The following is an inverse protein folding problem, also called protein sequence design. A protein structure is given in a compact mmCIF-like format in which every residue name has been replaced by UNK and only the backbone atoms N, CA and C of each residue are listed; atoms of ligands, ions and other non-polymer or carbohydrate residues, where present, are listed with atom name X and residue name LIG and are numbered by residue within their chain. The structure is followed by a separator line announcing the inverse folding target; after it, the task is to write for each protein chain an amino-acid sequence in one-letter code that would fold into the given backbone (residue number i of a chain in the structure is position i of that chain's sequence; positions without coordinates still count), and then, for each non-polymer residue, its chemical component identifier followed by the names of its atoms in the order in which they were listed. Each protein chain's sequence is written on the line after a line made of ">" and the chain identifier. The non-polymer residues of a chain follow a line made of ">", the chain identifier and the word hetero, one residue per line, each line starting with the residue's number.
data_IF_310161254211
#
_entry.id   IF_310161254211
#
_cell.length_a   1.000
_cell.length_b   1.000
_cell.length_c   1.000
_cell.angle_alpha   90.00
_cell.angle_beta   90.00
_cell.angle_gamma   90.00
#
_symmetry.space_group_name_H-M   'P 1'
#
loop_
_entity.id
_entity.type
_entity.pdbx_description
1 polymer ?
#
# COMPACT_ATOMS: atom_id res chain seq x y z
N UNK A 1 2.86 -13.24 -16.43
CA UNK A 1 2.90 -12.30 -15.30
C UNK A 1 3.96 -12.52 -14.53
N UNK A 2 4.89 -12.27 -14.15
CA UNK A 2 5.82 -11.87 -12.83
C UNK A 2 5.86 -11.13 -11.40
N UNK A 3 5.90 -11.64 -10.31
CA UNK A 3 6.20 -10.71 -9.14
C UNK A 3 7.62 -10.78 -8.46
N UNK A 4 8.00 -9.62 -8.61
CA UNK A 4 8.97 -9.54 -7.75
C UNK A 4 9.34 -8.70 -6.64
N UNK A 5 9.67 -8.70 -5.69
CA UNK A 5 10.34 -8.39 -4.20
C UNK A 5 11.21 -8.33 -4.16
N UNK A 6 11.54 -6.37 -3.64
CA UNK A 6 13.18 -5.98 -3.22
C UNK A 6 12.56 -5.11 -2.31
N UNK A 7 13.63 -5.30 -1.39
CA UNK A 7 14.18 -4.31 -0.17
C UNK A 7 14.81 -2.83 -1.04
N UNK A 8 14.28 -1.60 -0.24
CA UNK A 8 14.68 -0.60 -1.17
C UNK A 8 16.20 -0.50 -1.45
N UNK A 9 17.00 -0.72 -0.70
CA UNK A 9 18.48 -1.09 -0.26
C UNK A 9 18.87 -1.48 -1.76
N UNK A 10 17.87 -2.77 -2.02
CA UNK A 10 18.34 -3.65 -2.89
C UNK A 10 18.00 -3.58 -4.52
N UNK A 11 17.00 -2.31 -4.36
CA UNK A 11 16.57 -2.05 -5.99
C UNK A 11 17.73 -0.97 -6.48
N UNK A 12 17.79 -0.68 -7.66
CA UNK A 12 18.62 0.06 -8.53
C UNK A 12 18.09 1.40 -8.69
N UNK A 13 18.53 2.07 -9.30
CA UNK A 13 18.00 3.61 -9.11
C UNK A 13 17.12 3.72 -10.14
N UNK A 14 17.23 2.95 -11.44
CA UNK A 14 15.66 2.59 -12.46
C UNK A 14 14.88 1.71 -11.85
N UNK A 15 14.69 0.93 -10.86
CA UNK A 15 13.87 0.29 -10.65
C UNK A 15 12.76 1.58 -9.55
N UNK A 16 13.68 2.27 -8.47
CA UNK A 16 13.11 3.12 -7.78
C UNK A 16 12.50 4.38 -8.83
N UNK A 17 12.99 4.91 -9.54
CA UNK A 17 12.51 5.66 -10.40
C UNK A 17 11.16 5.01 -11.31
N UNK A 18 11.17 3.92 -11.42
CA UNK A 18 9.76 3.26 -12.42
C UNK A 18 8.83 2.81 -11.08
N UNK A 19 9.15 2.81 -9.82
CA UNK A 19 8.24 2.41 -8.76
C UNK A 19 7.64 3.94 -8.57
N UNK A 20 8.56 5.11 -8.26
CA UNK A 20 7.95 6.17 -7.88
C UNK A 20 6.98 6.80 -8.96
N UNK A 21 7.41 6.64 -10.55
CA UNK A 21 6.87 7.16 -11.82
C UNK A 21 4.78 6.83 -11.83
N UNK A 22 5.07 5.38 -11.74
CA UNK A 22 3.77 4.39 -11.60
C UNK A 22 2.83 5.00 -10.22
N UNK A 23 3.96 5.30 -8.64
CA UNK A 23 3.02 5.80 -8.06
C UNK A 23 2.18 7.02 -8.26
N UNK A 24 3.01 7.80 -8.88
CA UNK A 24 2.60 9.20 -9.11
C UNK A 24 1.74 9.35 -10.27
N UNK A 25 1.69 8.38 -11.66
CA UNK A 25 0.68 8.16 -12.08
C UNK A 25 -0.73 7.74 -12.06
N UNK A 26 -0.68 7.31 -10.61
CA UNK A 26 -2.03 6.68 -10.01
C UNK A 26 -2.37 7.85 -9.23
N UNK A 27 -2.41 9.00 -9.12
CA UNK A 27 -2.58 9.91 -8.23
C UNK A 27 -3.60 10.04 -7.46
N UNK A 28 -3.02 9.34 -6.08
CA UNK A 28 -3.16 8.94 -4.81
C UNK A 28 -3.07 9.43 -3.62
N UNK A 29 -1.03 9.49 -3.80
CA UNK A 29 -0.33 10.41 -3.14
C UNK A 29 -0.27 11.21 -3.30
N UNK A 30 0.78 12.52 -2.68
CA UNK A 30 1.47 13.74 -3.07
C UNK A 30 2.53 13.01 -3.00
N UNK A 31 3.26 13.73 -4.51
CA UNK A 31 4.24 13.45 -4.46
C UNK A 31 5.93 13.85 -3.85
N UNK A 32 5.06 14.76 -3.06
CA UNK A 32 6.06 15.55 -2.14
C UNK A 32 6.99 14.82 -1.27
N UNK A 33 8.23 14.50 -1.33
CA UNK A 33 9.00 13.57 -0.13
C UNK A 33 8.83 12.27 -0.47
N UNK A 34 7.90 11.86 -1.52
CA UNK A 34 6.85 10.68 -1.78
C UNK A 34 8.97 9.47 -2.33
N UNK A 35 9.79 10.28 -3.22
CA UNK A 35 10.75 8.82 -3.14
C UNK A 35 11.44 8.71 -2.09
N UNK A 36 11.93 9.60 -0.61
CA UNK A 36 12.01 9.04 0.76
C UNK A 36 11.37 8.26 1.18
N UNK A 37 10.02 8.33 0.60
CA UNK A 37 9.22 7.56 1.83
C UNK A 37 9.45 5.87 0.93
N UNK A 38 9.64 5.87 -0.45
CA UNK A 38 9.65 4.65 -0.71
C UNK A 38 11.03 3.85 -0.57
N UNK A 39 11.82 5.18 -0.57
CA UNK A 39 13.05 4.23 0.39
C UNK A 39 12.99 3.67 1.52
N UNK A 40 12.46 4.47 2.24
CA UNK A 40 12.19 4.21 3.63
C UNK A 40 11.25 2.67 4.00
N UNK A 41 10.40 2.25 2.72
CA UNK A 41 9.69 1.44 2.87
C UNK A 41 10.45 -0.04 3.06
N UNK A 42 9.46 -1.00 3.68
CA UNK A 42 10.50 -2.02 4.02
C UNK A 42 10.35 -3.12 2.74
N UNK A 43 9.69 -3.04 2.18
CA UNK A 43 9.40 -4.29 0.76
C UNK A 43 8.56 -3.35 -0.44
N UNK A 44 9.66 -3.26 -1.72
CA UNK A 44 8.52 -3.09 -2.58
C UNK A 44 8.33 -4.19 -3.19
N UNK A 45 7.41 -4.24 -4.31
CA UNK A 45 7.03 -5.35 -4.87
C UNK A 45 6.88 -4.90 -6.38
N UNK A 46 7.21 -5.36 -7.74
CA UNK A 46 7.19 -5.45 -8.53
C UNK A 46 6.22 -6.19 -9.64
N UNK A 47 5.33 -5.86 -10.21
CA UNK A 47 4.70 -6.98 -11.48
C UNK A 47 5.28 -6.46 -12.87
N UNK A 48 6.17 -7.70 -13.88
CA UNK A 48 6.19 -7.36 -15.03
C UNK A 48 5.46 -8.37 -15.59
N UNK A 49 5.40 -7.72 -17.01
CA UNK A 49 4.45 -8.24 -18.11
C UNK A 49 5.40 -8.04 -19.69
N UNK A 50 5.80 -8.56 -20.54
CA UNK A 50 6.56 -8.40 -21.11
C UNK A 50 7.23 -7.60 -21.31
N UNK A 51 8.54 -7.95 -20.43
CA UNK A 51 9.58 -6.80 -20.04
C UNK A 51 9.20 -5.78 -19.63
N UNK A 52 8.36 -5.10 -19.10
CA UNK A 52 7.48 -4.02 -18.43
C UNK A 52 6.92 -4.44 -17.42
N UNK A 53 7.38 -2.76 -16.51
CA UNK A 53 6.58 -2.92 -15.49
C UNK A 53 5.29 -2.44 -15.14
N UNK A 54 4.60 -3.02 -14.93
CA UNK A 54 2.85 -2.67 -15.25
C UNK A 54 2.46 -2.25 -13.89
N UNK A 55 2.75 -2.72 -12.21
CA UNK A 55 2.06 -2.67 -11.22
C UNK A 55 2.97 -2.79 -10.22
N UNK A 56 2.65 -1.93 -9.23
CA UNK A 56 3.67 -1.73 -8.13
C UNK A 56 3.14 -1.94 -6.34
N UNK A 57 3.87 -1.99 -5.62
CA UNK A 57 2.66 -2.41 -4.49
C UNK A 57 4.03 -2.32 -3.08
N UNK A 58 3.79 -2.01 -1.91
CA UNK A 58 4.75 -1.69 -0.95
C UNK A 58 4.18 -1.95 0.36
N UNK A 59 4.84 -2.82 1.13
CA UNK A 59 4.89 -2.65 2.83
C UNK A 59 5.62 -1.33 3.15
N UNK A 60 4.57 -0.24 3.60
CA UNK A 60 5.40 0.68 4.24
C UNK A 60 5.89 0.51 5.68
N UNK A 61 7.00 1.82 5.76
CA UNK A 61 7.23 1.85 7.19
C UNK A 61 6.95 2.84 7.76
N UNK A 62 5.55 2.95 8.60
CA UNK A 62 4.69 4.54 8.28
C UNK A 62 5.85 5.07 9.97
N UNK A 63 5.74 6.66 9.77
CA UNK A 63 5.92 7.79 10.38
C UNK A 63 4.37 6.88 11.81
N UNK A 64 5.38 7.29 13.23
CA UNK A 64 4.08 7.06 14.07
C UNK A 64 3.49 8.03 14.27
N UNK A 65 3.98 8.99 13.62
CA UNK A 65 2.81 10.53 14.77
C UNK A 65 1.60 10.43 12.81
N UNK A 66 2.14 9.98 12.23
CA UNK A 66 0.92 9.83 10.46
C UNK A 66 0.14 8.83 10.92
N UNK A 67 0.34 7.27 11.18
CA UNK A 67 -0.36 6.30 12.06
C UNK A 67 -0.99 6.99 13.04
N UNK A 68 -0.78 7.42 14.17
CA UNK A 68 -1.21 7.47 14.86
C UNK A 68 -2.53 8.81 14.74
N UNK A 69 -2.34 9.61 13.95
CA UNK A 69 -3.45 10.51 13.05
C UNK A 69 -4.20 10.11 12.91
N UNK A 70 -3.96 8.74 11.32
CA UNK A 70 -5.01 8.29 10.73
C UNK A 70 -6.16 7.28 11.87
N UNK A 71 -5.44 6.43 12.63
CA UNK A 71 -6.59 5.87 13.55
C UNK A 71 -6.98 6.79 14.64
N UNK A 72 -6.29 7.47 14.89
CA UNK A 72 -7.25 8.71 15.31
C UNK A 72 -9.07 9.30 14.82
N UNK A 73 -7.98 9.63 13.57
CA UNK A 73 -9.24 10.39 12.76
C UNK A 73 -10.52 9.12 12.25
N UNK A 74 -10.09 7.57 12.87
CA UNK A 74 -11.31 6.97 12.50
C UNK A 74 -11.48 6.38 13.75
N UNK A 75 -11.66 7.24 15.09
CA UNK A 75 -12.04 6.46 16.07
C UNK A 75 -11.21 5.19 17.17
N UNK A 76 -10.25 4.96 16.19
CA UNK A 76 -9.47 3.62 17.37
C UNK A 76 -7.99 4.38 17.48
N UNK A 77 -7.99 5.08 17.75
CA UNK A 77 -6.73 5.52 18.33
C UNK A 77 -5.80 4.76 19.32
N UNK A 78 -6.33 3.50 20.12
CA UNK A 78 -5.99 2.64 21.15
C UNK A 78 -5.88 1.61 20.55
N UNK A 79 -5.87 1.36 18.84
CA UNK A 79 -5.34 0.40 18.08
C UNK A 79 -4.41 0.56 17.17
N UNK A 80 -3.50 1.64 17.15
CA UNK A 80 -2.70 2.06 16.71
C UNK A 80 -0.95 1.30 16.79
N UNK A 81 -0.81 1.10 18.03
CA UNK A 81 0.19 0.05 17.95
C UNK A 81 -0.35 -1.16 17.55
N UNK A 82 -1.22 -1.85 17.72
CA UNK A 82 -1.15 -2.67 17.24
C UNK A 82 -0.75 -2.99 15.92
N UNK A 83 -0.54 -2.50 14.95
CA UNK A 83 0.15 -2.47 13.40
C UNK A 83 1.26 -1.79 13.22
N UNK A 84 1.88 -2.44 12.97
CA UNK A 84 3.64 -2.21 12.45
C UNK A 84 3.75 -1.47 10.94
N UNK A 85 2.99 -2.18 10.44
CA UNK A 85 3.29 -1.72 9.07
C UNK A 85 2.02 -1.62 8.23
N UNK A 86 2.20 -0.30 7.08
CA UNK A 86 1.26 -0.22 6.27
C UNK A 86 1.10 -0.94 4.64
N UNK A 87 0.02 -1.63 4.50
CA UNK A 87 0.12 -2.36 2.68
C UNK A 87 -0.01 -0.41 2.07
N UNK A 88 0.75 -0.12 1.07
CA UNK A 88 0.54 1.28 0.62
C UNK A 88 1.25 1.20 -1.28
N UNK A 89 0.70 2.50 -1.55
CA UNK A 89 1.48 2.44 -2.67
C UNK A 89 0.70 1.57 -3.99
N UNK A 90 -0.26 0.93 -3.51
CA UNK A 90 -0.86 -0.26 -4.73
C UNK A 90 -1.09 0.74 -5.87
N UNK A 91 -0.76 0.39 -7.06
CA UNK A 91 -1.07 1.20 -8.52
C UNK A 91 -0.53 0.04 -9.82
N UNK A 92 -1.57 -0.05 -10.44
CA UNK A 92 -1.61 -0.74 -11.76
C UNK A 92 -1.57 0.03 -12.20
N UNK A 93 -0.80 0.00 -13.78
CA UNK A 93 -1.11 0.78 -14.87
C UNK A 93 -1.99 1.11 -15.36
N UNK A 94 -2.89 2.29 -16.61
CA UNK A 94 -4.43 2.11 -16.71
C UNK A 94 -4.50 0.67 -17.56
N UNK A 95 -3.91 0.77 -18.81
CA UNK A 95 -3.54 0.17 -19.70
C UNK A 95 -3.63 -1.36 -19.09
N UNK A 96 -3.13 -1.75 -17.92
CA UNK A 96 -3.54 -3.74 -17.35
C UNK A 96 -4.23 -3.51 -16.32
N UNK A 97 -5.36 -2.58 -15.60
CA UNK A 97 -6.19 -3.27 -15.08
C UNK A 97 -7.20 -3.99 -15.11
N UNK A 98 -7.54 -4.42 -14.09
CA UNK A 98 -8.44 -5.27 -14.28
C UNK A 98 -8.14 -7.15 -14.61
N UNK A 99 -6.88 -7.25 -14.18
CA UNK A 99 -6.07 -7.83 -14.05
C UNK A 99 -5.76 -8.71 -12.86
N UNK A 100 -6.31 -8.52 -12.06
CA UNK A 100 -5.47 -8.77 -10.78
C UNK A 100 -4.38 -8.64 -9.99
N UNK A 101 -3.43 -7.72 -11.26
CA UNK A 101 -2.10 -7.24 -10.56
C UNK A 101 -1.71 -6.79 -8.97
N UNK A 102 -3.20 -5.89 -8.70
CA UNK A 102 -2.61 -5.35 -7.37
C UNK A 102 -2.99 -6.50 -6.29
N UNK A 103 -3.92 -7.36 -6.95
CA UNK A 103 -4.04 -8.38 -5.88
C UNK A 103 -2.78 -9.55 -5.35
N UNK A 104 -2.38 -9.73 -6.49
CA UNK A 104 -0.61 -10.76 -6.43
C UNK A 104 -0.15 -9.84 -5.59
N UNK A 105 0.06 -8.19 -6.45
CA UNK A 105 1.43 -7.57 -5.60
C UNK A 105 1.40 -7.99 -4.24
N UNK A 106 -0.11 -7.59 -3.45
CA UNK A 106 -0.62 -7.66 -2.01
C UNK A 106 0.13 -8.59 -1.05
N UNK A 107 -0.33 -9.50 -1.87
CA UNK A 107 -0.67 -10.85 -1.42
C UNK A 107 0.57 -11.83 -1.48
N UNK A 108 1.89 -10.98 -2.60
CA UNK A 108 2.83 -11.80 -2.47
C UNK A 108 3.75 -10.69 -1.09
N UNK A 109 3.19 -9.52 -1.25
CA UNK A 109 4.00 -9.18 -0.44
C UNK A 109 3.77 -8.97 1.38
N UNK A 110 2.69 -9.44 1.67
CA UNK A 110 1.97 -10.04 3.04
C UNK A 110 2.64 -11.68 3.55
N UNK A 111 2.84 -12.47 2.05
CA UNK A 111 3.70 -13.65 2.47
C UNK A 111 4.99 -13.34 2.35
N UNK A 112 5.93 -12.90 1.99
CA UNK A 112 7.40 -12.03 1.96
C UNK A 112 7.54 -12.02 3.56
N UNK A 113 6.61 -11.07 4.01
CA UNK A 113 6.94 -10.69 5.19
C UNK A 113 6.49 -11.64 6.97
N UNK A 114 7.45 -11.54 7.55
CA UNK A 114 7.58 -11.91 8.62
C UNK A 114 6.32 -11.66 9.78
N UNK A 115 5.64 -10.26 9.83
CA UNK A 115 4.18 -9.49 10.40
C UNK A 115 3.35 -9.94 9.46
N UNK A 116 2.67 -10.38 10.30
CA UNK A 116 1.14 -10.35 10.02
C UNK A 116 -0.03 -9.65 10.06
N UNK A 117 0.72 -8.26 10.76
CA UNK A 117 -0.04 -7.19 11.32
C UNK A 117 0.01 -5.64 10.29
N UNK A 118 -0.87 -6.03 9.41
CA UNK A 118 -1.16 -4.43 8.69
C UNK A 118 -2.31 -3.94 7.97
N UNK A 119 -2.02 -2.48 8.64
CA UNK A 119 -3.20 -1.40 8.24
C UNK A 119 -3.51 -1.03 6.97
N UNK A 120 -3.96 -0.68 6.23
CA UNK A 120 -4.07 0.12 5.14
C UNK A 120 -5.78 0.98 4.60
N UNK A 121 -5.15 2.49 4.44
CA UNK A 121 -6.07 3.46 3.96
C UNK A 121 -6.32 3.52 2.28
N UNK A 122 -7.64 3.66 2.40
CA UNK A 122 -8.22 3.75 1.27
C UNK A 122 -9.10 4.76 0.89
N UNK A 123 -9.46 5.57 -0.36
CA UNK A 123 -10.53 6.16 -0.73
C UNK A 123 -11.12 5.53 -2.02
N UNK A 124 -10.58 4.34 -2.54
CA UNK A 124 -10.88 4.16 -3.71
C UNK A 124 -11.78 2.78 -3.27
N UNK A 125 -12.92 2.75 -4.44
CA UNK A 125 -13.81 1.30 -3.81
C UNK A 125 -13.53 0.38 -4.49
N UNK A 126 -12.68 0.35 -5.87
CA UNK A 126 -12.20 -0.96 -5.96
C UNK A 126 -11.28 -1.40 -5.20
N UNK A 127 -10.53 -0.81 -4.20
CA UNK A 127 -9.26 -1.16 -3.47
C UNK A 127 -9.84 -1.38 -2.23
N UNK A 128 -11.27 -1.06 -1.32
CA UNK A 128 -11.79 -1.47 -0.68
C UNK A 128 -12.38 -3.03 -1.19
N UNK A 129 -12.91 -3.05 -2.02
CA UNK A 129 -13.51 -4.81 -2.37
C UNK A 129 -12.60 -5.18 -2.73
N UNK A 130 -10.96 -5.28 -3.23
CA UNK A 130 -10.21 -5.74 -2.77
C UNK A 130 -9.42 -6.38 -1.43
N UNK A 131 -9.19 -5.03 -1.14
CA UNK A 131 -8.81 -5.31 0.59
C UNK A 131 -9.54 -6.50 1.12
N UNK A 132 -10.78 -6.20 1.07
CA UNK A 132 -11.95 -7.04 1.96
C UNK A 132 -11.98 -8.49 1.28
N UNK A 133 -11.73 -8.64 0.03
CA UNK A 133 -11.48 -9.60 -1.03
C UNK A 133 -10.23 -10.50 -0.08
N UNK A 134 -9.12 -9.89 0.37
CA UNK A 134 -8.03 -10.52 0.75
C UNK A 134 -8.02 -10.68 2.56
N UNK A 135 -8.96 -10.45 2.96
CA UNK A 135 -9.26 -10.53 4.43
C UNK A 135 -8.86 -9.39 5.05
N UNK A 136 -8.84 -8.55 4.35
CA UNK A 136 -8.99 -7.29 5.46
C UNK A 136 -10.55 -6.89 6.10
N UNK A 137 -10.33 -6.51 7.27
CA UNK A 137 -11.68 -5.78 7.88
C UNK A 137 -11.61 -4.59 8.13
N UNK A 138 -12.89 -3.73 7.76
CA UNK A 138 -13.38 -2.08 8.42
C UNK A 138 -12.76 -1.78 9.87
N UNK A 139 -11.86 -1.08 10.02
CA UNK A 139 -11.47 -0.52 11.66
C UNK A 139 -12.05 1.26 11.71
N UNK A 140 -12.72 0.76 12.68
CA UNK A 140 -13.62 2.33 12.94
C UNK A 140 -14.00 3.01 12.45
N UNK A 141 -14.37 4.40 11.44
CA UNK A 141 -15.15 4.67 11.08
C UNK A 141 -14.52 5.89 9.87
N UNK A 142 -15.06 5.69 8.93
CA UNK A 142 -14.99 6.57 7.73
C UNK A 142 -14.30 7.67 7.90
N UNK A 143 -13.11 8.40 7.64
CA UNK A 143 -13.26 9.91 7.76
C UNK A 143 -12.65 10.14 6.81
N UNK A 144 -12.38 12.35 7.14
CA UNK A 144 -12.03 12.49 6.01
C UNK A 144 -10.71 13.32 5.44
N UNK A 145 -10.17 13.77 4.64
CA UNK A 145 -8.64 13.90 4.67
C UNK A 145 -8.36 15.77 4.74
N UNK A 146 -7.55 15.88 4.40
CA UNK A 146 -7.37 17.56 3.91
C UNK A 146 -8.11 17.97 2.80
N UNK A 147 -8.33 16.78 1.85
CA UNK A 147 -9.08 17.56 0.43
C UNK A 147 -10.88 17.12 0.33
N UNK A 148 -10.84 16.97 1.57
CA UNK A 148 -12.22 16.46 1.77
C UNK A 148 -12.44 14.89 0.89
N UNK A 149 -12.31 14.31 1.24
CA UNK A 149 -12.24 12.74 0.25
C UNK A 149 -12.03 11.42 1.56
N UNK A 150 -13.02 10.90 1.67
CA UNK A 150 -13.62 9.80 2.67
C UNK A 150 -12.57 8.76 2.57
N UNK A 151 -11.70 7.94 3.27
CA UNK A 151 -10.89 7.08 3.75
C UNK A 151 -11.43 6.55 4.40
N UNK A 152 -11.41 4.68 3.98
CA UNK A 152 -11.34 3.57 4.99
C UNK A 152 -10.18 3.45 5.39
N UNK A 153 -10.25 3.01 6.82
CA UNK A 153 -9.23 2.45 7.43
C UNK A 153 -9.30 0.83 7.84
N UNK A 154 -8.20 -0.21 7.16
CA UNK A 154 -8.76 -1.18 6.87
C UNK A 154 -8.01 -2.01 8.19
N UNK A 155 -7.80 -3.45 8.67
CA UNK A 155 -6.79 -4.14 8.94
C UNK A 155 -6.67 -5.14 8.86
N UNK A 156 -5.33 -6.02 8.59
CA UNK A 156 -5.33 -7.21 8.71
C UNK A 156 -4.53 -7.93 10.22
N UNK A 157 -5.11 -9.39 10.45
CA UNK A 157 -4.38 -9.64 11.58
C UNK A 157 -3.68 -10.93 11.54
N UNK A 158 -2.86 -11.29 10.20
CA UNK A 158 -2.44 -12.59 10.03
C UNK A 158 -3.32 -13.74 10.16
N UNK A 159 -4.53 -13.68 10.13
CA UNK A 159 -5.87 -14.58 10.07
C UNK A 159 -6.67 -14.19 9.82
N UNK A 160 -7.50 -15.59 9.45
CA UNK A 160 -8.78 -15.67 8.26
C UNK A 160 -9.29 -15.75 9.68
#
# INVERSE_FOLDING_TARGET
>A
MTTKIFKPDNCNEDQLKMFYDIVVEGKQVNPNGLLNRIKDADYLSFCELNNEIVGVASIKNPDKNYKKDIFKKANVEKFADNFDYEIGYAVTKETHRRKGISEQLIKSLMDKSTSKSFYATTKNDSMRHLLEKIGFAKLGDNYTNDNNEILTLYRYNGKK
#
